data_IF_209113810707
#
_entry.id   IF_209113810707
#
_cell.length_a   1.000
_cell.length_b   1.000
_cell.length_c   1.000
_cell.angle_alpha   90.00
_cell.angle_beta   90.00
_cell.angle_gamma   90.00
#
_symmetry.space_group_name_H-M   'P 1'
#
loop_
_entity.id
_entity.type
_entity.pdbx_description
1 polymer ?
#
# COMPACT_ATOMS: atom_id res chain seq x y z
N UNK A 1 -23.01 28.70 20.44
CA UNK A 1 -21.16 28.12 20.41
C UNK A 1 -20.33 29.54 20.23
N UNK A 2 -20.11 29.64 21.35
CA UNK A 2 -19.21 30.86 20.87
C UNK A 2 -17.80 30.18 21.59
N UNK A 3 -16.87 30.50 20.74
CA UNK A 3 -15.25 30.50 21.15
C UNK A 3 -14.76 32.11 21.59
N UNK A 4 -15.08 32.07 22.87
CA UNK A 4 -14.09 33.38 23.27
C UNK A 4 -13.16 33.36 22.92
N UNK A 5 -12.83 34.73 22.63
CA UNK A 5 -11.36 35.27 22.34
C UNK A 5 -10.48 35.26 23.68
N UNK A 6 -9.50 34.24 23.90
CA UNK A 6 -8.64 34.34 24.80
C UNK A 6 -7.53 34.95 24.24
N UNK A 7 -7.73 36.50 25.31
CA UNK A 7 -6.22 37.40 25.33
C UNK A 7 -5.07 36.33 25.68
N UNK A 8 -3.68 36.19 24.44
CA UNK A 8 -3.04 35.65 24.83
C UNK A 8 -1.49 36.51 25.70
N UNK A 9 -1.85 35.36 26.53
CA UNK A 9 -0.83 35.70 27.49
C UNK A 9 0.30 36.11 27.37
N UNK A 10 0.82 36.64 26.94
CA UNK A 10 2.42 37.43 26.87
C UNK A 10 3.54 36.52 27.92
N UNK A 11 4.32 35.94 27.78
CA UNK A 11 5.00 35.49 28.89
C UNK A 11 5.69 36.55 29.56
N UNK A 12 5.27 36.05 31.31
CA UNK A 12 5.56 37.15 32.03
C UNK A 12 7.45 36.96 32.36
N UNK A 13 8.22 37.83 32.44
CA UNK A 13 9.32 38.03 32.81
C UNK A 13 10.01 36.58 33.36
N UNK A 14 10.92 36.16 32.16
CA UNK A 14 11.30 34.40 32.89
C UNK A 14 12.49 34.99 34.01
N UNK A 15 11.54 33.94 35.24
CA UNK A 15 12.23 33.75 36.24
C UNK A 15 14.22 33.61 35.96
N UNK A 16 15.14 34.16 36.19
CA UNK A 16 16.25 33.70 36.46
C UNK A 16 16.78 32.30 36.04
N UNK A 17 17.46 31.96 35.17
CA UNK A 17 17.61 30.53 35.01
C UNK A 17 18.54 30.10 36.23
N UNK A 18 17.80 28.66 36.34
CA UNK A 18 18.66 28.51 37.75
C UNK A 18 20.28 28.00 37.14
N UNK A 19 20.19 27.50 36.08
CA UNK A 19 21.35 27.18 35.73
C UNK A 19 22.43 28.33 35.71
N UNK A 20 21.86 29.54 35.30
CA UNK A 20 22.92 31.06 35.24
C UNK A 20 22.88 31.35 36.81
N UNK A 21 22.33 31.20 37.69
CA UNK A 21 22.33 31.68 38.98
C UNK A 21 23.20 30.56 38.92
N UNK A 22 23.60 29.55 39.26
CA UNK A 22 24.43 28.81 39.76
C UNK A 22 26.01 28.92 38.93
N UNK A 23 26.01 28.87 37.96
CA UNK A 23 26.95 29.30 36.80
C UNK A 23 27.69 30.78 36.97
N UNK A 24 26.99 31.81 37.77
CA UNK A 24 27.51 33.14 38.23
C UNK A 24 28.25 32.73 39.82
N UNK A 25 27.31 32.20 40.63
CA UNK A 25 28.09 31.89 42.02
C UNK A 25 29.30 30.95 41.91
N UNK A 26 29.14 30.07 40.96
CA UNK A 26 30.67 29.21 40.76
C UNK A 26 31.53 30.14 40.02
N UNK A 27 31.09 30.59 39.39
CA UNK A 27 32.41 32.00 39.38
C UNK A 27 32.74 33.28 39.86
N UNK A 28 31.94 33.69 40.79
CA UNK A 28 32.28 34.43 41.86
C UNK A 28 33.45 33.84 42.63
N UNK A 29 33.24 32.50 43.21
CA UNK A 29 33.64 31.40 44.32
C UNK A 29 35.16 31.16 43.74
N UNK A 30 35.25 31.15 42.14
CA UNK A 30 36.75 30.89 41.25
C UNK A 30 37.59 32.14 41.48
N UNK A 31 36.50 32.96 40.96
CA UNK A 31 37.49 34.54 40.95
C UNK A 31 37.93 35.03 42.56
N UNK A 32 37.30 34.36 43.23
CA UNK A 32 37.65 34.68 44.98
C UNK A 32 39.24 33.87 45.02
N UNK A 33 39.09 32.30 44.61
CA UNK A 33 40.16 31.67 45.31
C UNK A 33 41.17 32.16 43.84
N UNK A 34 41.15 32.62 42.96
CA UNK A 34 42.12 33.19 41.64
C UNK A 34 43.23 34.14 42.09
N UNK A 35 42.45 35.16 43.03
CA UNK A 35 42.99 36.16 43.79
C UNK A 35 42.28 37.29 42.83
N UNK A 36 41.29 37.26 42.65
CA UNK A 36 40.54 38.44 41.76
C UNK A 36 40.14 38.02 40.38
N UNK A 37 39.39 39.10 39.98
CA UNK A 37 38.16 38.97 38.82
C UNK A 37 39.19 39.31 37.56
N UNK A 38 40.42 40.12 37.67
CA UNK A 38 41.20 40.33 36.50
C UNK A 38 42.01 38.89 36.57
N UNK A 39 42.20 37.93 37.11
CA UNK A 39 43.29 36.50 37.11
C UNK A 39 42.32 35.69 36.19
N UNK A 40 40.89 35.83 36.49
CA UNK A 40 39.91 34.75 36.10
C UNK A 40 39.66 35.58 34.69
N UNK A 41 39.57 36.74 34.07
CA UNK A 41 39.65 36.91 32.77
C UNK A 41 40.35 36.81 31.75
N UNK A 42 41.69 36.46 32.39
CA UNK A 42 43.10 36.10 32.05
C UNK A 42 42.77 34.25 31.45
N UNK A 43 43.14 33.98 32.88
CA UNK A 43 42.40 32.41 32.60
C UNK A 43 41.38 32.20 31.31
N UNK A 44 40.03 32.64 31.64
CA UNK A 44 38.95 32.37 30.81
C UNK A 44 39.39 32.21 29.43
N UNK A 45 39.81 33.54 29.08
CA UNK A 45 40.73 34.16 27.69
C UNK A 45 41.54 32.90 27.25
N UNK A 46 42.38 32.33 28.00
CA UNK A 46 43.71 31.45 27.56
C UNK A 46 43.08 30.37 27.22
N UNK A 47 41.86 29.84 28.13
CA UNK A 47 40.63 28.52 28.15
C UNK A 47 39.64 28.58 26.39
N UNK A 48 39.30 30.04 26.15
CA UNK A 48 38.57 30.78 24.71
C UNK A 48 39.00 29.27 23.71
N UNK A 49 39.93 28.94 23.63
CA UNK A 49 40.19 28.21 21.92
C UNK A 49 40.28 27.03 22.00
N UNK A 50 40.09 26.40 23.50
CA UNK A 50 39.70 24.83 23.57
C UNK A 50 38.06 24.68 23.84
N UNK A 51 37.75 25.48 24.22
CA UNK A 51 36.11 25.73 24.22
C UNK A 51 35.38 25.49 23.27
N UNK A 52 35.85 26.88 21.75
CA UNK A 52 35.64 26.81 21.02
C UNK A 52 35.90 25.15 20.11
N UNK A 53 37.12 24.50 20.36
CA UNK A 53 36.97 23.08 19.59
C UNK A 53 35.97 22.00 20.23
N UNK A 54 36.18 22.02 21.45
CA UNK A 54 35.46 21.09 22.21
C UNK A 54 33.73 21.13 21.83
N UNK A 55 33.37 22.73 21.55
CA UNK A 55 32.05 23.12 21.43
C UNK A 55 32.08 22.48 19.50
N UNK A 56 32.96 22.37 18.98
CA UNK A 56 32.88 22.30 17.44
C UNK A 56 32.98 20.55 17.04
N UNK A 57 33.63 20.04 18.25
CA UNK A 57 33.59 18.83 18.39
C UNK A 57 32.23 18.25 18.73
N UNK A 58 31.26 18.61 19.78
CA UNK A 58 30.46 18.45 20.18
C UNK A 58 29.04 18.65 19.26
N UNK A 59 29.65 19.78 18.67
CA UNK A 59 28.11 20.08 17.52
C UNK A 59 28.57 18.74 16.49
N UNK A 60 29.37 18.92 15.85
CA UNK A 60 29.68 17.48 15.16
C UNK A 60 29.51 16.31 15.01
N UNK A 61 29.37 16.13 16.73
CA UNK A 61 28.80 14.81 17.22
C UNK A 61 27.34 14.65 17.28
N UNK A 62 26.52 15.76 17.68
CA UNK A 62 25.19 15.88 17.37
C UNK A 62 24.47 16.08 15.99
N UNK A 63 25.15 16.79 15.45
CA UNK A 63 25.34 16.50 13.88
C UNK A 63 24.81 15.11 12.76
N UNK A 64 25.74 14.64 13.55
CA UNK A 64 26.18 12.97 13.17
C UNK A 64 24.95 12.11 14.01
N UNK A 65 25.08 12.18 15.16
CA UNK A 65 23.23 11.52 15.93
C UNK A 65 22.27 11.90 15.10
N UNK A 66 21.99 13.38 14.53
CA UNK A 66 20.86 13.71 13.93
C UNK A 66 20.40 12.68 12.54
N UNK A 67 22.12 12.59 11.71
CA UNK A 67 21.29 11.87 10.81
C UNK A 67 21.50 10.60 10.82
N UNK A 68 21.93 10.14 12.04
CA UNK A 68 21.94 8.72 12.38
C UNK A 68 20.35 8.13 12.90
N UNK A 69 19.82 9.28 13.87
CA UNK A 69 18.42 9.42 13.99
C UNK A 69 17.66 9.02 12.72
N UNK A 70 17.82 9.87 11.68
CA UNK A 70 17.04 10.45 10.45
C UNK A 70 17.06 9.25 9.27
N UNK A 71 18.27 8.54 9.49
CA UNK A 71 18.33 6.81 8.76
C UNK A 71 17.48 6.16 8.97
N UNK A 72 17.97 5.62 10.65
CA UNK A 72 16.66 5.02 11.08
C UNK A 72 15.35 5.71 11.13
N UNK A 73 14.88 6.37 11.02
CA UNK A 73 13.58 6.94 11.02
C UNK A 73 12.86 6.45 9.13
N UNK A 74 14.20 6.97 8.67
CA UNK A 74 13.60 6.51 7.30
C UNK A 74 13.53 5.01 6.85
N UNK A 75 14.61 4.30 7.36
CA UNK A 75 14.08 2.80 7.44
C UNK A 75 13.52 2.04 7.92
N UNK A 76 12.96 2.97 9.19
CA UNK A 76 11.38 2.05 10.18
C UNK A 76 10.05 2.51 8.83
N UNK A 77 10.07 4.02 8.11
CA UNK A 77 9.32 3.99 7.20
C UNK A 77 9.02 3.48 6.30
N UNK A 78 9.94 3.08 5.56
CA UNK A 78 10.19 2.41 4.23
C UNK A 78 9.84 0.64 4.37
N UNK A 79 9.92 -0.01 5.43
CA UNK A 79 9.79 -0.91 6.46
C UNK A 79 7.94 -1.21 6.64
N UNK A 80 7.60 0.16 7.30
CA UNK A 80 5.91 0.06 7.50
C UNK A 80 5.07 0.06 6.30
N UNK A 81 5.87 0.87 5.06
CA UNK A 81 5.62 1.07 3.73
C UNK A 81 4.91 0.17 3.09
N UNK A 82 6.41 -0.73 2.73
CA UNK A 82 6.38 -2.12 2.63
C UNK A 82 5.40 -3.33 3.12
N UNK A 83 4.81 -3.09 4.49
CA UNK A 83 4.08 -3.95 5.15
C UNK A 83 2.84 -3.45 4.88
N UNK A 84 2.47 -2.41 4.49
CA UNK A 84 1.46 -2.20 3.89
C UNK A 84 0.86 -2.30 2.65
N UNK A 85 2.04 -2.10 1.73
CA UNK A 85 1.95 -2.76 0.40
C UNK A 85 1.51 -4.32 0.57
N UNK A 86 2.15 -5.13 1.05
CA UNK A 86 2.35 -6.28 1.18
C UNK A 86 0.84 -6.57 1.55
N UNK A 87 0.39 -6.13 2.63
CA UNK A 87 -1.24 -6.13 2.64
C UNK A 87 -2.07 -5.66 2.04
N UNK A 88 -2.31 -4.95 1.35
CA UNK A 88 -3.20 -4.30 0.27
C UNK A 88 -2.82 -5.15 -0.97
N UNK A 89 -1.69 -6.15 -1.37
CA UNK A 89 -1.84 -6.91 -2.13
C UNK A 89 -2.40 -8.03 -1.97
N UNK A 90 -2.03 -8.86 -1.07
CA UNK A 90 -2.86 -9.74 -0.21
C UNK A 90 -4.21 -9.89 -0.40
N UNK A 91 -4.87 -8.22 0.58
CA UNK A 91 -6.27 -8.26 -0.07
C UNK A 91 -6.48 -8.28 -1.11
N UNK A 92 -6.03 -7.45 -2.37
CA UNK A 92 -6.44 -7.98 -3.37
C UNK A 92 -6.50 -9.14 -4.36
N UNK A 93 -5.49 -9.94 -4.17
CA UNK A 93 -5.59 -11.19 -4.12
C UNK A 93 -6.98 -11.93 -3.48
N UNK A 94 -6.87 -11.97 -2.66
CA UNK A 94 -8.05 -12.58 -1.57
C UNK A 94 -9.44 -11.37 -2.67
N UNK A 95 -9.57 -10.86 -2.74
CA UNK A 95 -10.71 -9.98 -3.68
C UNK A 95 -11.05 -10.74 -5.06
N UNK A 96 -9.55 -10.62 -5.47
CA UNK A 96 -9.71 -11.39 -7.10
C UNK A 96 -10.16 -12.87 -7.03
N UNK A 97 -9.74 -13.39 -6.16
CA UNK A 97 -10.46 -14.94 -6.05
C UNK A 97 -11.39 -15.18 -5.30
N UNK A 98 -12.31 -14.44 -4.03
CA UNK A 98 -13.34 -14.43 -4.44
C UNK A 98 -14.72 -14.17 -5.64
N UNK A 99 -14.15 -13.63 -6.24
CA UNK A 99 -14.61 -12.92 -7.60
C UNK A 99 -14.65 -14.02 -8.91
N UNK A 100 -13.67 -14.89 -9.29
CA UNK A 100 -13.06 -16.03 -9.56
C UNK A 100 -13.80 -17.30 -9.44
N UNK A 101 -14.20 -17.29 -8.18
CA UNK A 101 -15.44 -18.65 -7.59
C UNK A 101 -16.72 -18.80 -7.87
N UNK A 102 -17.16 -17.03 -7.84
CA UNK A 102 -18.73 -16.61 -8.55
C UNK A 102 -18.89 -16.70 -9.76
N UNK A 103 -17.93 -16.53 -10.55
CA UNK A 103 -17.72 -16.95 -11.59
C UNK A 103 -17.98 -17.90 -12.10
N UNK A 104 -17.24 -18.74 -11.84
CA UNK A 104 -17.17 -20.25 -11.61
C UNK A 104 -18.35 -20.79 -11.65
N UNK A 105 -18.69 -21.28 -10.29
CA UNK A 105 -20.21 -21.67 -9.79
C UNK A 105 -21.48 -20.79 -10.70
N UNK A 106 -21.60 -19.97 -11.13
CA UNK A 106 -22.32 -19.27 -12.19
C UNK A 106 -22.16 -20.29 -13.64
N UNK A 107 -21.08 -20.42 -14.13
CA UNK A 107 -20.81 -20.62 -15.04
C UNK A 107 -20.83 -22.26 -15.72
N UNK A 108 -20.74 -22.97 -13.83
CA UNK A 108 -21.18 -24.10 -13.80
C UNK A 108 -23.18 -24.40 -14.05
N UNK A 109 -23.53 -23.25 -12.98
CA UNK A 109 -24.89 -23.62 -12.98
C UNK A 109 -25.79 -23.60 -14.37
N UNK A 110 -25.22 -22.65 -15.32
CA UNK A 110 -25.11 -22.21 -16.64
C UNK A 110 -25.31 -23.35 -17.46
N UNK A 111 -24.29 -24.00 -17.27
CA UNK A 111 -23.75 -24.98 -17.86
C UNK A 111 -24.97 -26.64 -17.85
N UNK A 112 -24.74 -26.81 -16.43
CA UNK A 112 -26.07 -27.76 -16.17
C UNK A 112 -27.69 -27.21 -16.49
N UNK A 113 -28.03 -26.07 -16.37
CA UNK A 113 -29.15 -25.71 -16.86
C UNK A 113 -29.19 -25.82 -18.02
N UNK A 114 -28.36 -25.82 -19.15
CA UNK A 114 -28.42 -25.99 -20.10
C UNK A 114 -28.17 -27.35 -20.50
N UNK A 115 -27.62 -28.07 -20.24
CA UNK A 115 -27.73 -29.58 -20.27
C UNK A 115 -29.00 -30.24 -19.75
N UNK A 116 -29.46 -29.88 -18.68
CA UNK A 116 -30.80 -30.46 -18.35
C UNK A 116 -31.66 -30.39 -19.32
N UNK A 117 -31.82 -28.93 -19.70
CA UNK A 117 -32.96 -28.62 -21.06
C UNK A 117 -32.91 -29.05 -22.02
N UNK A 118 -31.41 -29.67 -22.85
CA UNK A 118 -31.51 -30.04 -23.76
C UNK A 118 -32.19 -31.87 -23.59
N UNK A 119 -31.54 -32.25 -22.78
CA UNK A 119 -32.28 -33.83 -22.34
C UNK A 119 -33.68 -33.95 -21.95
N UNK A 120 -34.09 -33.08 -21.48
CA UNK A 120 -35.81 -32.68 -21.72
C UNK A 120 -36.35 -32.38 -22.76
N UNK A 121 -36.07 -31.49 -23.72
CA UNK A 121 -36.21 -31.22 -25.30
C UNK A 121 -35.89 -32.81 -25.78
N UNK A 122 -35.07 -33.35 -25.64
CA UNK A 122 -34.80 -34.61 -26.56
C UNK A 122 -35.62 -35.29 -26.03
N UNK A 123 -35.86 -36.19 -24.36
CA UNK A 123 -37.05 -36.95 -24.09
C UNK A 123 -38.27 -36.43 -24.36
N UNK A 124 -38.79 -34.80 -24.34
CA UNK A 124 -40.12 -34.62 -24.86
C UNK A 124 -40.33 -35.05 -26.50
N UNK A 125 -39.20 -34.62 -27.00
CA UNK A 125 -39.12 -35.30 -28.43
C UNK A 125 -39.26 -36.47 -29.03
N UNK A 126 -38.81 -37.13 -28.19
CA UNK A 126 -38.57 -38.74 -28.49
C UNK A 126 -40.41 -39.51 -28.02
N UNK A 127 -40.89 -39.01 -26.84
CA UNK A 127 -41.99 -39.16 -26.22
C UNK A 127 -43.23 -38.80 -27.07
N UNK A 128 -42.94 -37.72 -27.93
CA UNK A 128 -44.15 -37.46 -29.10
C UNK A 128 -43.79 -38.10 -30.22
N UNK A 129 -43.02 -38.71 -30.41
CA UNK A 129 -42.83 -39.27 -31.92
C UNK A 129 -43.85 -40.47 -32.14
N UNK A 130 -44.68 -41.15 -31.51
CA UNK A 130 -45.68 -42.25 -31.55
C UNK A 130 -46.45 -41.72 -32.12
N UNK A 131 -47.02 -39.93 -31.84
CA UNK A 131 -48.86 -39.27 -31.98
C UNK A 131 -48.17 -38.59 -33.44
N UNK A 132 -47.18 -38.15 -34.38
CA UNK A 132 -46.85 -37.85 -35.37
C UNK A 132 -45.09 -37.32 -35.98
N UNK A 133 -44.45 -38.74 -36.46
CA UNK A 133 -43.20 -38.74 -36.54
C UNK A 133 -42.66 -37.71 -37.35
N UNK A 134 -43.29 -37.48 -38.67
CA UNK A 134 -43.12 -36.85 -39.98
C UNK A 134 -42.74 -35.10 -39.25
N UNK A 135 -43.68 -34.33 -38.51
CA UNK A 135 -43.88 -33.27 -38.05
C UNK A 135 -42.50 -33.17 -36.70
N UNK A 136 -42.35 -33.80 -36.43
CA UNK A 136 -41.42 -34.05 -35.40
C UNK A 136 -39.85 -34.19 -35.66
N UNK A 137 -39.54 -34.66 -37.05
CA UNK A 137 -38.20 -34.46 -37.98
C UNK A 137 -38.14 -33.48 -38.96
N UNK A 138 -39.34 -32.32 -39.42
CA UNK A 138 -39.56 -31.23 -39.59
C UNK A 138 -38.82 -30.18 -38.34
N UNK A 139 -39.49 -29.96 -37.70
CA UNK A 139 -39.55 -29.27 -36.71
C UNK A 139 -38.08 -29.34 -35.75
N UNK A 140 -37.90 -30.67 -35.24
CA UNK A 140 -36.72 -30.55 -34.64
C UNK A 140 -35.52 -30.18 -35.36
N UNK A 141 -35.33 -30.46 -37.05
CA UNK A 141 -34.11 -30.70 -37.54
C UNK A 141 -32.97 -29.00 -37.64
N UNK A 142 -33.78 -28.05 -37.87
CA UNK A 142 -32.98 -26.91 -38.28
C UNK A 142 -32.72 -25.86 -36.44
N UNK A 143 -33.92 -26.40 -35.61
CA UNK A 143 -33.56 -25.75 -34.20
C UNK A 143 -32.82 -26.62 -33.64
N UNK A 144 -32.29 -27.98 -33.77
CA UNK A 144 -31.48 -28.39 -33.37
C UNK A 144 -30.29 -28.52 -34.18
N UNK A 145 -29.87 -28.32 -35.13
CA UNK A 145 -28.62 -27.45 -35.77
C UNK A 145 -27.81 -26.51 -35.87
N UNK A 146 -29.38 -25.61 -35.49
CA UNK A 146 -28.95 -24.00 -34.71
C UNK A 146 -28.02 -23.91 -33.65
N UNK A 147 -28.43 -25.02 -32.78
CA UNK A 147 -28.14 -25.15 -31.02
C UNK A 147 -27.43 -26.02 -30.62
N UNK A 148 -26.91 -26.92 -31.62
CA UNK A 148 -25.70 -27.62 -32.03
C UNK A 148 -24.45 -26.32 -32.53
N UNK A 149 -24.52 -25.81 -33.29
CA UNK A 149 -23.81 -24.72 -34.09
C UNK A 149 -23.65 -23.62 -33.21
N UNK A 150 -24.39 -22.86 -32.16
CA UNK A 150 -24.19 -21.76 -31.09
C UNK A 150 -23.40 -22.69 -30.04
N UNK A 151 -23.47 -24.09 -30.08
CA UNK A 151 -22.98 -24.12 -28.60
C UNK A 151 -21.71 -24.63 -29.12
N UNK A 152 -21.23 -25.10 -30.27
CA UNK A 152 -20.18 -25.34 -30.69
C UNK A 152 -18.87 -24.42 -31.22
N UNK A 153 -19.55 -23.42 -31.46
CA UNK A 153 -19.13 -22.34 -32.05
C UNK A 153 -18.96 -21.30 -30.58
N UNK A 154 -19.82 -21.05 -29.70
CA UNK A 154 -19.82 -20.16 -28.75
C UNK A 154 -18.16 -20.92 -27.69
N UNK A 155 -18.37 -22.33 -27.92
CA UNK A 155 -17.38 -23.24 -27.07
C UNK A 155 -16.22 -22.75 -28.00
N UNK A 156 -16.39 -22.95 -28.76
CA UNK A 156 -14.67 -22.30 -30.11
C UNK A 156 -14.15 -20.89 -29.75
N UNK A 157 -15.26 -20.14 -29.41
CA UNK A 157 -15.43 -18.36 -29.56
C UNK A 157 -14.53 -17.94 -27.98
N UNK A 158 -15.14 -18.65 -27.22
CA UNK A 158 -14.13 -18.28 -25.98
C UNK A 158 -13.02 -19.14 -25.47
N UNK A 159 -12.45 -20.56 -26.77
CA UNK A 159 -11.32 -20.54 -26.57
C UNK A 159 -10.70 -19.93 -27.07
N UNK A 160 -10.85 -19.40 -28.19
CA UNK A 160 -10.18 -18.34 -29.10
C UNK A 160 -9.93 -17.37 -28.72
N UNK A 161 -10.78 -16.59 -28.08
CA UNK A 161 -10.35 -15.09 -27.21
C UNK A 161 -9.68 -15.49 -26.06
N UNK A 162 -9.54 -16.90 -25.33
CA UNK A 162 -8.62 -16.90 -24.52
C UNK A 162 -7.32 -17.50 -24.69
N UNK A 163 -6.95 -17.55 -26.37
CA UNK A 163 -5.92 -17.65 -26.32
C UNK A 163 -5.15 -16.24 -27.38
N UNK A 164 -6.45 -15.63 -27.77
CA UNK A 164 -6.03 -14.08 -28.29
C UNK A 164 -5.73 -13.15 -27.44
N UNK A 165 -6.36 -13.33 -26.00
CA UNK A 165 -6.12 -12.69 -24.73
C UNK A 165 -4.57 -13.42 -24.15
N UNK A 166 -4.58 -14.33 -24.38
CA UNK A 166 -2.51 -14.84 -24.07
C UNK A 166 -1.90 -14.01 -24.68
N UNK A 167 -1.89 -14.09 -26.01
CA UNK A 167 -1.06 -13.79 -27.49
C UNK A 167 -0.90 -12.05 -27.12
N UNK A 168 -2.25 -11.50 -26.68
CA UNK A 168 -2.13 -9.90 -26.60
C UNK A 168 -0.89 -9.69 -25.11
N UNK A 169 -1.36 -10.50 -24.38
CA UNK A 169 -0.25 -10.10 -23.04
C UNK A 169 1.11 -10.46 -23.12
N UNK A 170 1.83 -11.17 -23.97
CA UNK A 170 2.55 -11.79 -24.41
C UNK A 170 3.64 -10.79 -25.47
N UNK A 171 2.73 -10.10 -26.38
CA UNK A 171 2.88 -9.29 -27.09
C UNK A 171 3.32 -7.62 -26.16
N UNK A 172 2.30 -7.41 -25.30
CA UNK A 172 3.01 -6.44 -24.24
C UNK A 172 3.94 -6.77 -23.32
N UNK A 173 4.71 -7.80 -23.29
CA UNK A 173 5.60 -7.96 -22.46
C UNK A 173 6.71 -7.98 -23.68
N UNK A 174 6.76 -8.02 -24.98
CA UNK A 174 8.07 -8.04 -25.35
C UNK A 174 9.22 -6.71 -25.11
N UNK A 175 10.50 -7.03 -25.03
CA UNK A 175 11.10 -5.77 -24.82
C UNK A 175 11.59 -5.34 -26.25
N UNK A 176 11.65 -3.65 -25.82
CA UNK A 176 11.44 -2.84 -27.10
C UNK A 176 12.59 -3.41 -27.90
N UNK A 177 12.65 -3.19 -29.53
CA UNK A 177 14.12 -3.45 -30.40
C UNK A 177 14.96 -2.73 -29.94
N UNK A 178 16.19 -3.01 -30.01
CA UNK A 178 17.54 -2.52 -29.97
C UNK A 178 17.98 -1.67 -30.99
#
# INVERSE_FOLDING_TARGET
MSLEDQPAELPTASAPDPVLAAGLSIAAQWGEALGGPEKLQVALKALEPQLRREHELNRLRLDRQEADAARKAAAEEAEARRRAQAHEREKEREAGERISVRHHKHRMRLLNSAVTLSVLMLGGGLYAMPINGWIAGALCGPSLLSLLRIFVLRRSADADLREAGRSARGASNAPPPI
#
